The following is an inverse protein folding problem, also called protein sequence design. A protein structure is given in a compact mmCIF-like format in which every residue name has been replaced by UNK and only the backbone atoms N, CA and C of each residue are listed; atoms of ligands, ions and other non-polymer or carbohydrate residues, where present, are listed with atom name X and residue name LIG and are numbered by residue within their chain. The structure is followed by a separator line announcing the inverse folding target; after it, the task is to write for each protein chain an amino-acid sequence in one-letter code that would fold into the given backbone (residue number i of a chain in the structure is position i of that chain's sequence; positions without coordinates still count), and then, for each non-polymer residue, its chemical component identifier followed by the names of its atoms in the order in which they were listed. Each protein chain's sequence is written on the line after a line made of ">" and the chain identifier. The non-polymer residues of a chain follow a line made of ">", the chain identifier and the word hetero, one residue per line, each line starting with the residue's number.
data_IF_404111066184
#
_entry.id   IF_404111066184
#
_cell.length_a   1.000
_cell.length_b   1.000
_cell.length_c   1.000
_cell.angle_alpha   90.00
_cell.angle_beta   90.00
_cell.angle_gamma   90.00
#
_symmetry.space_group_name_H-M   'P 1'
#
loop_
_entity.id
_entity.type
_entity.pdbx_description
1 polymer ?
#
# COMPACT_ATOMS: atom_id res chain seq x y z
N UNK A 1 9.94 23.96 16.79
CA UNK A 1 9.45 22.69 16.38
C UNK A 1 8.25 22.34 16.61
N UNK A 2 8.22 21.67 18.38
CA UNK A 2 6.84 21.28 18.51
C UNK A 2 5.71 22.11 18.17
N UNK A 3 5.84 23.49 18.87
CA UNK A 3 4.92 24.53 18.78
C UNK A 3 4.51 24.78 17.27
N UNK A 4 4.93 24.57 16.44
CA UNK A 4 4.57 24.37 14.93
C UNK A 4 4.39 23.30 14.13
N UNK A 5 4.55 22.05 14.97
CA UNK A 5 3.94 21.00 14.54
C UNK A 5 2.29 21.03 15.70
N UNK A 6 2.22 21.53 16.37
CA UNK A 6 0.79 21.65 16.94
C UNK A 6 -0.01 22.72 15.93
N UNK A 7 0.74 23.51 15.74
CA UNK A 7 0.20 24.82 15.16
C UNK A 7 -0.49 24.31 13.79
N UNK A 8 0.34 23.46 13.19
CA UNK A 8 0.14 22.66 11.75
C UNK A 8 -1.17 21.68 11.89
N UNK A 9 -1.27 20.49 13.26
CA UNK A 9 -2.90 20.09 13.81
C UNK A 9 -3.50 20.71 13.97
N UNK A 10 -3.59 21.66 14.35
CA UNK A 10 -5.14 22.95 14.68
C UNK A 10 -5.36 23.54 13.51
N UNK A 11 -4.35 23.93 13.14
CA UNK A 11 -5.37 24.39 10.90
C UNK A 11 -5.78 23.06 10.86
N UNK A 12 -5.41 21.87 10.57
CA UNK A 12 -6.28 21.02 9.97
C UNK A 12 -8.06 21.06 10.81
N UNK A 13 -8.24 20.52 12.11
CA UNK A 13 -9.22 20.42 12.82
C UNK A 13 -9.84 22.19 12.59
N UNK A 14 -9.46 22.83 12.49
CA UNK A 14 -10.30 24.54 12.23
C UNK A 14 -10.18 24.96 10.47
N UNK A 15 -9.88 23.94 9.73
CA UNK A 15 -10.20 24.28 8.44
C UNK A 15 -9.45 25.44 7.96
N UNK A 16 -8.57 25.69 8.68
CA UNK A 16 -7.46 26.76 8.07
C UNK A 16 -6.22 26.58 7.32
N UNK A 17 -6.84 26.32 6.09
CA UNK A 17 -5.96 25.72 4.73
C UNK A 17 -5.12 26.24 4.89
N UNK A 18 -4.64 27.86 5.02
CA UNK A 18 -3.83 29.18 4.51
C UNK A 18 -2.57 28.93 5.72
N UNK A 19 -2.98 28.59 6.96
CA UNK A 19 -1.51 28.15 7.79
C UNK A 19 -1.27 26.98 7.78
N UNK A 20 -2.23 25.79 7.21
CA UNK A 20 -1.42 24.78 7.00
C UNK A 20 -1.05 24.60 5.69
N UNK A 21 -1.07 25.24 4.65
CA UNK A 21 -0.30 25.86 3.33
C UNK A 21 0.74 25.93 3.74
N UNK A 22 1.12 27.52 4.40
CA UNK A 22 2.68 27.87 4.93
C UNK A 22 3.26 27.14 5.66
N UNK A 23 2.72 25.58 6.41
CA UNK A 23 3.27 25.61 6.90
C UNK A 23 4.12 23.84 6.23
N UNK A 24 3.33 23.64 5.16
CA UNK A 24 4.40 23.09 4.38
C UNK A 24 5.71 22.81 4.07
N UNK A 25 5.88 24.09 3.65
CA UNK A 25 7.15 24.31 3.57
C UNK A 25 8.50 24.58 4.55
N UNK A 26 7.65 24.13 5.90
CA UNK A 26 9.07 24.40 7.28
C UNK A 26 10.23 23.84 7.00
N UNK A 27 11.24 24.26 7.59
CA UNK A 27 12.70 22.99 7.03
C UNK A 27 12.62 21.74 7.97
N UNK A 28 11.46 21.76 8.97
CA UNK A 28 11.49 20.95 9.92
C UNK A 28 10.50 19.58 9.00
N UNK A 29 11.04 18.43 8.84
CA UNK A 29 9.81 17.21 7.95
C UNK A 29 8.83 17.00 8.94
N UNK A 30 8.88 17.19 10.21
CA UNK A 30 7.86 16.52 11.33
C UNK A 30 7.05 17.58 10.74
N UNK A 31 6.40 19.05 10.71
CA UNK A 31 6.00 20.16 10.19
C UNK A 31 5.26 19.92 9.44
N UNK A 32 6.28 19.61 8.11
CA UNK A 32 5.78 19.41 6.99
C UNK A 32 4.49 18.02 6.21
N UNK A 33 4.86 16.98 7.43
CA UNK A 33 4.15 15.77 7.33
C UNK A 33 2.76 15.78 8.20
N UNK A 34 3.00 16.93 9.20
CA UNK A 34 1.63 17.10 9.74
C UNK A 34 0.75 18.21 9.04
N UNK A 35 1.27 19.27 8.43
CA UNK A 35 0.79 20.04 7.60
C UNK A 35 -0.06 19.54 6.34
N UNK A 36 0.85 18.38 5.57
CA UNK A 36 0.18 17.85 4.30
C UNK A 36 -1.33 17.19 5.09
N UNK A 37 -1.53 16.58 6.45
CA UNK A 37 -2.48 15.78 6.98
C UNK A 37 -3.34 17.15 7.20
N UNK A 38 -2.88 18.12 7.85
CA UNK A 38 -3.95 19.23 8.22
C UNK A 38 -4.63 20.04 6.82
N UNK A 39 -3.96 19.53 5.41
CA UNK A 39 -4.62 20.05 4.29
C UNK A 39 -5.38 19.00 3.55
N UNK A 40 -5.50 17.76 3.91
CA UNK A 40 -6.09 16.55 3.59
C UNK A 40 -7.44 16.51 4.32
N UNK A 41 -6.94 16.89 5.82
CA UNK A 41 -8.22 16.99 6.54
C UNK A 41 -9.49 17.99 6.55
N UNK A 42 -9.01 19.38 5.93
CA UNK A 42 -8.90 19.95 5.59
C UNK A 42 -9.94 20.29 4.47
N UNK A 43 -9.82 19.49 3.31
CA UNK A 43 -9.96 19.24 2.27
C UNK A 43 -9.62 20.45 1.04
N UNK A 44 -8.06 21.04 1.90
CA UNK A 44 -7.69 21.83 0.82
C UNK A 44 -6.49 21.17 0.24
N UNK A 45 -6.24 20.27 -0.04
CA UNK A 45 -4.78 19.77 -0.78
C UNK A 45 -5.16 19.30 -1.96
N UNK A 46 -3.74 20.01 -2.54
CA UNK A 46 -4.20 19.78 -4.16
C UNK A 46 -3.30 19.19 -4.39
N UNK A 47 -3.10 18.08 -5.69
CA UNK A 47 -2.71 17.21 -6.33
C UNK A 47 -1.17 17.45 -6.39
N UNK A 48 -1.30 19.07 -6.51
CA UNK A 48 0.19 19.46 -6.75
C UNK A 48 1.33 19.22 -5.66
N UNK A 49 0.06 19.55 -4.52
CA UNK A 49 0.73 19.33 -3.36
C UNK A 49 1.48 18.17 -2.51
N UNK A 50 -0.02 17.22 -3.22
CA UNK A 50 0.27 15.84 -2.78
C UNK A 50 1.94 15.39 -3.47
N UNK A 51 1.90 15.64 -4.81
CA UNK A 51 2.68 15.03 -5.39
C UNK A 51 4.27 15.57 -4.83
N UNK A 52 4.36 16.46 -4.67
CA UNK A 52 5.45 17.49 -3.79
C UNK A 52 5.69 16.70 -2.40
N UNK A 53 4.93 16.04 -1.44
CA UNK A 53 4.76 15.34 -0.57
C UNK A 53 5.15 13.76 -1.15
N UNK A 54 5.23 13.32 -1.69
CA UNK A 54 5.45 12.24 -2.80
C UNK A 54 6.75 11.78 -2.87
N UNK A 55 7.28 13.39 -3.28
CA UNK A 55 8.73 13.62 -3.91
C UNK A 55 9.92 14.30 -2.50
N UNK A 56 8.75 14.40 -0.98
CA UNK A 56 10.05 14.68 -0.25
C UNK A 56 11.04 14.42 0.06
N UNK A 57 12.26 14.76 -0.09
CA UNK A 57 13.70 14.53 0.78
C UNK A 57 14.26 13.79 1.85
N UNK A 58 12.49 13.88 3.03
CA UNK A 58 12.13 12.89 4.02
C UNK A 58 11.66 12.05 4.11
N UNK A 59 11.80 10.79 4.31
CA UNK A 59 10.86 9.85 4.31
C UNK A 59 9.25 10.00 5.03
N UNK A 60 9.56 10.27 6.30
CA UNK A 60 8.33 10.52 7.26
C UNK A 60 6.88 11.45 6.61
N UNK A 61 7.69 12.66 5.16
CA UNK A 61 6.80 13.16 4.74
C UNK A 61 6.54 12.16 3.71
N UNK A 62 7.49 11.52 3.03
CA UNK A 62 6.91 10.89 1.60
C UNK A 62 5.62 9.67 1.97
N UNK A 63 5.87 9.01 3.52
CA UNK A 63 4.90 8.38 4.09
C UNK A 63 3.83 8.88 4.18
N UNK A 64 3.50 10.05 5.10
CA UNK A 64 2.72 10.79 5.09
C UNK A 64 1.46 11.09 3.51
N UNK A 65 2.52 11.39 2.95
CA UNK A 65 1.57 12.18 1.43
C UNK A 65 1.07 10.39 0.75
N UNK A 66 1.59 8.91 1.22
CA UNK A 66 1.24 7.90 0.46
C UNK A 66 -0.43 7.78 1.26
N UNK A 67 -0.16 7.63 3.03
CA UNK A 67 -1.13 7.67 3.53
C UNK A 67 -2.39 8.50 3.33
N UNK A 68 -1.79 9.16 2.79
CA UNK A 68 -3.02 10.05 1.98
C UNK A 68 -3.77 9.96 1.15
N UNK A 69 -2.79 9.48 -0.05
CA UNK A 69 -3.09 8.70 -1.22
C UNK A 69 -3.84 7.97 -1.14
N UNK A 70 -3.34 6.39 -0.50
CA UNK A 70 -4.27 5.17 -0.12
C UNK A 70 -5.48 5.50 0.41
N UNK A 71 -5.83 6.56 1.77
CA UNK A 71 -7.20 6.38 2.39
C UNK A 71 -8.06 6.62 1.21
N UNK A 72 -9.40 5.65 1.87
CA UNK A 72 -10.21 5.70 1.00
C UNK A 72 -11.25 7.04 0.75
N UNK A 73 -11.29 7.60 -0.19
CA UNK A 73 -12.23 8.66 -0.38
C UNK A 73 -13.36 9.04 0.21
N UNK A 74 -13.14 9.51 1.32
CA UNK A 74 -14.93 9.99 2.12
C UNK A 74 -15.97 10.79 1.35
N UNK A 75 -16.77 9.92 0.92
CA UNK A 75 -18.21 10.25 -0.03
C UNK A 75 -18.48 11.88 0.60
N UNK A 76 -17.81 12.46 1.03
CA UNK A 76 -18.37 13.86 1.61
C UNK A 76 -17.48 14.78 0.87
N UNK A 77 -16.50 14.56 -0.06
CA UNK A 77 -15.93 15.62 -1.38
C UNK A 77 -15.81 15.03 -2.04
N UNK A 78 -17.03 15.38 -3.01
CA UNK A 78 -17.50 15.09 -4.47
C UNK A 78 -17.14 16.67 -5.17
N UNK A 79 -16.46 17.63 -4.61
CA UNK A 79 -15.90 18.77 -5.52
C UNK A 79 -14.58 19.20 -6.04
N UNK A 80 -13.91 17.93 -5.73
CA UNK A 80 -12.57 18.05 -6.62
C UNK A 80 -13.04 16.84 -7.52
N UNK A 81 -13.43 16.65 -8.99
CA UNK A 81 -13.15 15.96 -9.85
C UNK A 81 -11.94 14.75 -10.00
N UNK A 82 -12.28 13.97 -10.30
CA UNK A 82 -11.54 12.67 -10.77
C UNK A 82 -10.18 13.60 -11.11
N UNK A 83 -9.35 12.94 -10.93
CA UNK A 83 -8.03 14.16 -11.12
C UNK A 83 -7.89 14.05 -12.98
N UNK A 84 -7.49 14.54 -13.67
CA UNK A 84 -7.76 14.05 -15.04
C UNK A 84 -6.66 13.15 -15.94
N UNK A 85 -7.10 12.51 -16.19
CA UNK A 85 -6.11 11.29 -16.82
C UNK A 85 -4.62 11.60 -16.74
N UNK A 86 -4.22 12.58 -17.19
CA UNK A 86 -2.52 13.13 -16.95
C UNK A 86 -2.16 13.43 -15.43
N UNK A 87 -2.78 13.96 -14.62
CA UNK A 87 -2.64 13.59 -13.29
C UNK A 87 -2.73 12.27 -12.05
N UNK A 88 -3.78 11.65 -12.78
CA UNK A 88 -3.66 10.11 -12.49
C UNK A 88 -2.21 9.33 -12.45
N UNK A 89 -2.41 9.56 -14.12
CA UNK A 89 -1.06 9.13 -14.65
C UNK A 89 0.42 9.19 -13.47
N UNK A 90 0.48 10.25 -13.45
CA UNK A 90 1.78 11.29 -12.51
C UNK A 90 1.56 10.75 -11.41
N UNK A 91 0.39 10.67 -10.58
CA UNK A 91 0.39 10.14 -9.41
C UNK A 91 0.67 8.58 -8.82
N UNK A 92 0.24 7.72 -10.49
CA UNK A 92 0.37 6.55 -10.27
C UNK A 92 2.36 6.27 -10.74
N UNK A 93 2.59 6.63 -11.32
CA UNK A 93 4.01 6.79 -11.64
C UNK A 93 4.85 7.05 -10.36
N UNK A 94 4.81 8.29 -9.40
CA UNK A 94 5.16 8.17 -8.47
C UNK A 94 4.93 7.73 -7.22
N UNK A 95 3.62 7.06 -7.52
CA UNK A 95 3.68 5.51 -6.28
C UNK A 95 4.03 4.79 -6.78
N UNK A 96 4.52 4.35 -8.52
CA UNK A 96 5.72 3.53 -8.64
C UNK A 96 6.81 3.63 -8.53
N UNK A 97 7.51 4.59 -8.30
CA UNK A 97 8.89 5.07 -8.04
C UNK A 97 9.25 4.85 -6.43
N UNK A 98 8.14 4.81 -5.63
CA UNK A 98 8.21 4.61 -3.97
C UNK A 98 8.18 3.22 -3.99
N UNK A 99 8.03 2.42 -4.53
CA UNK A 99 8.19 1.04 -4.60
C UNK A 99 9.52 0.37 -4.71
N UNK A 100 10.09 1.31 -4.83
CA UNK A 100 11.59 1.65 -4.79
C UNK A 100 12.12 2.47 -3.82
N UNK A 101 11.90 2.70 -3.07
CA UNK A 101 12.07 3.70 -2.15
C UNK A 101 13.44 3.21 -1.21
N UNK A 102 14.39 3.49 -0.88
CA UNK A 102 15.42 3.84 0.04
C UNK A 102 15.16 3.21 1.35
N UNK A 103 13.75 3.94 1.97
CA UNK A 103 13.64 3.52 3.40
C UNK A 103 12.65 2.73 3.28
N UNK A 104 12.94 1.44 3.47
CA UNK A 104 11.73 0.23 3.95
C UNK A 104 10.41 0.64 4.50
N UNK A 105 10.41 1.50 5.17
CA UNK A 105 8.98 2.34 5.72
C UNK A 105 7.97 2.87 4.62
N UNK A 106 8.49 3.45 3.75
CA UNK A 106 7.87 3.89 2.49
C UNK A 106 7.46 2.77 1.62
N UNK A 107 8.39 1.62 0.90
CA UNK A 107 7.90 0.51 0.40
C UNK A 107 6.58 0.24 1.07
N UNK A 108 6.96 -0.25 2.34
CA UNK A 108 5.75 -1.04 2.92
C UNK A 108 4.14 0.00 2.52
N UNK A 109 4.40 1.35 2.91
CA UNK A 109 3.05 1.83 3.00
C UNK A 109 3.02 2.56 1.65
N UNK A 110 3.95 2.19 0.41
CA UNK A 110 3.48 2.57 -0.78
C UNK A 110 2.95 1.01 -1.38
N UNK A 111 3.25 -0.11 -1.01
CA UNK A 111 2.31 -1.40 -1.40
C UNK A 111 0.79 -1.21 -0.74
N UNK A 112 0.67 -0.74 0.32
CA UNK A 112 -0.72 -0.67 0.96
C UNK A 112 -1.49 0.56 0.17
N UNK A 113 -0.74 1.80 -0.63
CA UNK A 113 -1.64 2.70 -1.07
C UNK A 113 -1.68 1.92 -2.63
N UNK A 114 -0.80 1.23 -3.32
CA UNK A 114 -0.92 0.81 -4.47
C UNK A 114 -1.87 -0.19 -4.82
N UNK A 115 -2.44 -0.95 -3.71
CA UNK A 115 -3.12 -1.90 -3.81
C UNK A 115 -5.14 -1.35 -3.67
N UNK A 116 -4.65 0.33 -2.99
CA UNK A 116 -6.30 1.07 -2.82
C UNK A 116 -6.25 1.86 -4.03
N UNK A 117 -5.74 1.45 -5.36
CA UNK A 117 -5.58 2.09 -6.64
C UNK A 117 -5.69 1.12 -7.64
N UNK A 118 -6.89 0.29 -7.56
CA UNK A 118 -7.20 -0.77 -8.77
C UNK A 118 -7.26 -0.28 -10.28
N UNK A 119 -7.43 0.92 -10.60
CA UNK A 119 -7.42 1.96 -12.01
C UNK A 119 -6.05 1.70 -12.48
N UNK A 120 -5.01 1.70 -11.27
CA UNK A 120 -3.57 1.87 -12.25
C UNK A 120 -2.89 1.03 -12.03
N UNK A 121 -3.27 -0.79 -11.73
CA UNK A 121 -2.81 -1.89 -11.70
C UNK A 121 -2.04 -1.90 -12.73
N UNK A 122 -2.24 -1.78 -14.17
CA UNK A 122 -1.12 -1.66 -15.42
C UNK A 122 0.15 -1.35 -14.92
N UNK A 123 0.10 0.00 -14.20
CA UNK A 123 1.33 0.75 -14.13
C UNK A 123 1.79 0.02 -12.42
N UNK A 124 1.51 -0.21 -11.76
CA UNK A 124 1.86 -0.67 -10.15
C UNK A 124 2.19 -2.29 -10.07
N UNK A 125 1.51 -3.00 -10.99
CA UNK A 125 1.93 -4.82 -10.65
C UNK A 125 2.99 -4.80 -10.62
N UNK A 126 4.32 -4.85 -11.88
CA UNK A 126 5.16 -4.97 -12.10
C UNK A 126 6.46 -4.45 -11.00
N UNK A 127 6.09 -3.17 -10.52
CA UNK A 127 6.84 -2.79 -9.71
C UNK A 127 6.78 -3.61 -8.30
N UNK A 128 5.18 -3.72 -7.88
CA UNK A 128 4.75 -4.78 -6.77
C UNK A 128 5.02 -6.15 -6.68
N UNK A 129 5.73 -6.43 -8.24
CA UNK A 129 6.06 -8.07 -8.46
C UNK A 129 7.43 -8.05 -7.41
N UNK A 130 8.43 -6.76 -8.15
CA UNK A 130 9.96 -6.40 -8.10
C UNK A 130 9.73 -6.85 -6.07
N UNK A 131 8.92 -6.30 -5.67
CA UNK A 131 8.64 -5.98 -4.13
C UNK A 131 8.77 -7.23 -3.98
N UNK A 132 7.67 -7.87 -3.80
CA UNK A 132 6.86 -9.43 -3.68
C UNK A 132 8.21 -10.23 -3.79
N UNK A 133 8.83 -10.46 -4.83
CA UNK A 133 9.53 -11.50 -5.63
C UNK A 133 8.77 -12.63 -6.03
N UNK A 134 9.51 -13.75 -6.79
CA UNK A 134 8.59 -15.22 -7.44
C UNK A 134 9.41 -16.19 -6.82
N UNK A 135 9.72 -16.09 -5.36
CA UNK A 135 10.22 -17.41 -4.82
C UNK A 135 11.18 -17.02 -3.52
N UNK A 136 11.74 -17.92 -2.74
CA UNK A 136 12.39 -17.91 -1.60
C UNK A 136 13.63 -18.14 -1.96
N UNK A 137 14.77 -18.29 -1.13
CA UNK A 137 16.10 -18.43 -0.98
C UNK A 137 17.05 -18.26 -2.61
N UNK A 138 18.51 -18.77 -2.21
CA UNK A 138 19.43 -18.48 -3.18
C UNK A 138 19.01 -18.26 -4.47
N UNK A 139 18.04 -19.60 -5.06
CA UNK A 139 18.16 -19.97 -6.55
C UNK A 139 16.83 -19.02 -6.46
N UNK A 140 15.64 -18.68 -6.60
CA UNK A 140 14.89 -17.12 -6.63
C UNK A 140 15.47 -16.15 -7.58
N UNK A 141 14.86 -16.30 -8.89
CA UNK A 141 15.09 -15.76 -9.95
C UNK A 141 14.93 -13.97 -9.48
N UNK A 142 13.90 -13.70 -8.64
CA UNK A 142 13.73 -12.79 -7.89
C UNK A 142 13.05 -13.00 -6.16
N UNK A 143 14.82 -12.45 -5.91
CA UNK A 143 14.35 -12.90 -4.23
C UNK A 143 13.32 -12.03 -3.91
N UNK A 144 12.99 -10.66 -4.18
CA UNK A 144 11.74 -9.44 -3.55
C UNK A 144 12.56 -8.84 -2.73
N UNK A 145 11.83 -8.10 -1.98
CA UNK A 145 12.72 -6.75 -1.17
C UNK A 145 13.41 -7.80 0.24
N UNK A 146 14.51 -7.56 0.74
CA UNK A 146 15.14 -8.02 1.96
C UNK A 146 14.06 -8.18 2.97
N UNK A 147 13.59 -7.07 3.61
CA UNK A 147 12.59 -6.89 4.12
C UNK A 147 11.25 -7.52 3.95
N UNK A 148 10.71 -8.39 5.17
CA UNK A 148 9.66 -9.11 4.85
C UNK A 148 8.57 -8.44 4.79
N UNK A 149 8.28 -7.15 5.89
CA UNK A 149 7.10 -6.60 5.93
C UNK A 149 7.07 -5.86 4.58
N UNK A 150 7.73 -5.49 3.58
CA UNK A 150 8.06 -4.93 1.86
C UNK A 150 6.89 -5.89 1.50
N UNK A 151 7.31 -7.17 1.86
CA UNK A 151 7.07 -8.78 0.99
C UNK A 151 6.15 -8.78 1.15
N UNK A 152 5.41 -8.53 2.26
CA UNK A 152 4.11 -8.60 2.86
C UNK A 152 3.14 -8.07 2.24
N UNK A 153 3.32 -6.88 2.33
CA UNK A 153 2.58 -5.70 1.93
C UNK A 153 2.12 -5.79 0.43
N UNK A 154 3.73 -6.37 -0.14
CA UNK A 154 3.17 -6.56 -1.82
C UNK A 154 2.40 -7.09 -2.05
N UNK A 155 2.65 -8.73 -1.58
CA UNK A 155 1.63 -9.93 -1.76
C UNK A 155 -0.04 -9.51 -1.50
N UNK A 156 0.01 -8.43 -0.06
CA UNK A 156 -1.67 -8.26 0.27
C UNK A 156 -2.10 -7.64 -1.24
N UNK A 157 -1.29 -6.22 -1.94
CA UNK A 157 -1.51 -5.26 -2.65
C UNK A 157 -1.70 -5.92 -4.22
N UNK A 158 -0.95 -6.72 -4.20
CA UNK A 158 -1.10 -8.11 -5.82
C UNK A 158 -2.74 -8.80 -5.69
N UNK A 159 -2.73 -9.36 -4.17
CA UNK A 159 -4.42 -9.28 -4.44
C UNK A 159 -5.30 -8.55 -4.49
N UNK A 160 -5.36 -7.80 -3.80
CA UNK A 160 -6.36 -6.29 -3.65
C UNK A 160 -6.23 -6.07 -5.09
N UNK A 161 -4.82 -5.95 -6.05
CA UNK A 161 -5.23 -5.52 -7.70
C UNK A 161 -5.61 -6.79 -8.51
N UNK A 162 -5.75 -7.82 -8.03
CA UNK A 162 -6.56 -8.93 -8.86
C UNK A 162 -5.96 -9.04 -10.19
N UNK A 163 -4.57 -8.97 -10.27
CA UNK A 163 -3.94 -8.76 -11.77
C UNK A 163 -3.05 -9.42 -12.13
N UNK A 164 -3.59 -10.33 -13.22
CA UNK A 164 -3.16 -12.09 -13.83
C UNK A 164 -1.40 -11.92 -13.48
N UNK A 165 -0.50 -10.61 -13.38
CA UNK A 165 0.53 -10.60 -14.17
C UNK A 165 1.26 -10.74 -12.53
N UNK A 166 0.62 -10.51 -11.47
CA UNK A 166 0.83 -10.77 -9.85
C UNK A 166 0.52 -12.09 -9.41
N UNK A 167 0.15 -13.23 -10.59
CA UNK A 167 -0.49 -14.04 -10.06
C UNK A 167 0.97 -15.17 -9.02
N UNK A 168 1.86 -15.21 -10.30
CA UNK A 168 3.01 -16.21 -9.79
C UNK A 168 3.72 -15.55 -8.30
N UNK A 169 4.01 -13.93 -8.23
CA UNK A 169 4.21 -13.58 -6.82
C UNK A 169 3.61 -14.43 -5.65
N UNK A 170 2.36 -14.12 -5.49
CA UNK A 170 1.60 -14.53 -4.65
C UNK A 170 1.70 -16.11 -4.51
N UNK A 171 1.55 -16.83 -5.48
CA UNK A 171 1.79 -18.35 -5.84
C UNK A 171 3.23 -18.39 -4.78
N UNK A 172 4.32 -17.77 -5.40
CA UNK A 172 5.52 -18.14 -4.64
C UNK A 172 5.34 -17.47 -2.68
N UNK A 173 4.47 -16.77 -2.62
CA UNK A 173 4.44 -16.32 -1.35
C UNK A 173 3.99 -17.47 0.01
N UNK A 174 3.29 -18.53 -0.54
CA UNK A 174 3.28 -19.68 -0.12
C UNK A 174 4.16 -20.49 0.83
N UNK A 175 5.07 -20.33 -0.19
CA UNK A 175 6.57 -20.47 -0.09
C UNK A 175 7.20 -20.01 1.18
N UNK A 176 6.90 -18.90 1.34
CA UNK A 176 7.84 -17.97 2.59
C UNK A 176 7.30 -17.88 4.03
N UNK A 177 7.50 -16.81 4.86
CA UNK A 177 7.61 -16.79 5.73
C UNK A 177 5.21 -16.81 6.82
N UNK A 178 5.20 -17.25 7.46
CA UNK A 178 4.10 -17.59 7.94
C UNK A 178 3.18 -16.39 7.81
N UNK A 179 3.28 -15.16 7.85
CA UNK A 179 2.83 -14.01 7.57
C UNK A 179 2.68 -13.96 6.43
N UNK A 180 3.71 -13.75 5.35
CA UNK A 180 3.48 -13.34 3.78
C UNK A 180 2.75 -14.64 3.16
N UNK A 181 2.72 -16.00 4.12
CA UNK A 181 1.53 -17.53 3.51
C UNK A 181 0.16 -16.94 3.54
N UNK A 182 0.37 -16.00 4.84
CA UNK A 182 -1.39 -16.06 5.35
C UNK A 182 -1.87 -14.34 4.65
N UNK A 183 -1.29 -14.09 4.04
CA UNK A 183 -1.55 -13.03 2.90
C UNK A 183 -1.44 -13.67 1.52
N UNK A 184 -0.68 -14.18 1.20
CA UNK A 184 -0.59 -15.11 -0.08
C UNK A 184 -2.24 -15.74 -0.56
N UNK A 185 -2.68 -16.93 0.50
CA UNK A 185 -3.67 -17.74 0.71
C UNK A 185 -5.26 -16.53 0.68
N UNK A 186 -4.86 -15.49 1.63
CA UNK A 186 -6.23 -14.32 1.10
C UNK A 186 -5.86 -13.43 0.10
N UNK A 187 -4.88 -13.24 -0.78
CA UNK A 187 -4.66 -12.78 -2.23
C UNK A 187 -5.51 -13.86 -3.20
N UNK A 188 -5.34 -15.17 -3.27
CA UNK A 188 -5.93 -16.37 -3.77
C UNK A 188 -7.19 -15.98 -4.33
N UNK A 189 -7.61 -15.52 -3.58
CA UNK A 189 -9.37 -15.06 -3.58
C UNK A 189 -9.36 -14.40 -5.03
N UNK A 190 -8.38 -13.24 -5.38
CA UNK A 190 -8.46 -12.74 -6.56
C UNK A 190 -8.33 -12.96 -8.05
N UNK A 191 -8.04 -14.53 -7.90
CA UNK A 191 -7.54 -15.78 -9.15
C UNK A 191 -8.46 -16.92 -9.31
N UNK A 192 -8.41 -17.58 -10.27
CA UNK A 192 -8.99 -18.61 -10.85
C UNK A 192 -7.74 -19.78 -11.32
N UNK A 193 -8.80 -21.06 -10.69
CA UNK A 193 -8.10 -21.71 -11.58
C UNK A 193 -7.64 -22.90 -10.89
N UNK A 194 -7.23 -24.05 -11.33
CA UNK A 194 -6.73 -25.67 -10.81
C UNK A 194 -5.69 -25.50 -10.05
N UNK A 195 -4.48 -24.64 -10.06
CA UNK A 195 -3.78 -24.58 -9.25
C UNK A 195 -3.88 -23.49 -7.93
N UNK A 196 -4.83 -22.44 -8.39
CA UNK A 196 -5.11 -21.78 -7.04
C UNK A 196 -6.03 -22.78 -6.01
N UNK A 197 -7.09 -23.77 -6.60
CA UNK A 197 -7.85 -24.99 -6.05
C UNK A 197 -6.77 -25.70 -5.33
N UNK A 198 -5.98 -26.14 -5.92
CA UNK A 198 -5.03 -26.68 -5.28
C UNK A 198 -3.59 -26.03 -4.14
N UNK A 199 -3.72 -24.94 -4.67
CA UNK A 199 -2.85 -23.92 -3.23
C UNK A 199 -3.65 -23.92 -1.95
N UNK A 200 -5.21 -23.58 -2.31
CA UNK A 200 -6.12 -22.92 -1.46
C UNK A 200 -5.85 -25.23 -0.51
N UNK A 201 -6.39 -25.58 -1.34
CA UNK A 201 -6.64 -27.37 -0.42
C UNK A 201 -5.56 -27.30 0.37
N UNK A 202 -4.22 -27.27 0.09
CA UNK A 202 -2.67 -27.60 0.57
C UNK A 202 -2.75 -26.17 1.63
N UNK A 203 -3.18 -25.43 1.93
CA UNK A 203 -2.84 -24.41 2.90
C UNK A 203 -3.90 -25.13 4.44
N UNK A 204 -5.11 -25.64 3.71
CA UNK A 204 -5.74 -26.21 4.83
C UNK A 204 -4.84 -26.93 5.77
N UNK A 205 -3.97 -27.80 5.46
CA UNK A 205 -2.40 -28.87 5.98
C UNK A 205 -1.96 -27.60 6.80
N UNK A 206 -1.74 -26.20 6.50
CA UNK A 206 -0.45 -26.02 6.88
C UNK A 206 -0.12 -26.05 8.31
N UNK A 207 1.48 -25.94 8.48
CA UNK A 207 2.04 -25.62 10.01
C UNK A 207 1.23 -24.77 10.87
N UNK A 208 1.45 -23.17 10.11
CA UNK A 208 0.54 -22.42 10.67
C UNK A 208 -1.17 -22.03 10.64
N UNK A 209 -1.15 -21.76 12.25
CA UNK A 209 -3.13 -21.91 12.45
C UNK A 209 -3.42 -20.66 11.62
N UNK A 210 -2.78 -19.64 11.39
CA UNK A 210 -3.02 -18.41 11.26
C UNK A 210 -3.19 -18.47 9.51
N UNK A 211 -2.80 -19.32 9.13
CA UNK A 211 -2.47 -19.91 7.52
C UNK A 211 -3.94 -20.65 7.14
N UNK A 212 -4.03 -21.65 7.89
CA UNK A 212 -5.07 -22.62 7.61
C UNK A 212 -6.11 -21.74 7.64
N UNK A 213 -6.81 -21.37 8.73
CA UNK A 213 -7.48 -20.36 9.09
C UNK A 213 -8.24 -19.47 7.98
N UNK A 214 -6.81 -18.97 7.43
CA UNK A 214 -7.18 -18.20 6.13
C UNK A 214 -7.77 -19.04 5.30
N UNK A 215 -7.15 -20.54 5.04
CA UNK A 215 -7.60 -20.73 3.69
C UNK A 215 -9.30 -21.33 4.12
N UNK A 216 -9.56 -22.09 5.19
CA UNK A 216 -11.27 -22.44 5.94
C UNK A 216 -12.26 -21.33 5.79
N UNK A 217 -11.80 -19.83 5.71
CA UNK A 217 -12.23 -19.02 5.28
C UNK A 217 -13.19 -18.66 4.10
N UNK A 218 -11.69 -18.92 3.08
CA UNK A 218 -11.66 -18.77 1.94
C UNK A 218 -12.99 -19.76 1.44
N UNK A 219 -12.36 -21.04 1.94
CA UNK A 219 -13.03 -22.20 1.23
C UNK A 219 -14.91 -22.76 1.77
N UNK A 220 -15.05 -21.66 2.60
CA UNK A 220 -16.33 -21.57 3.49
C UNK A 220 -16.57 -22.78 3.94
N UNK A 221 -15.54 -23.94 4.37
CA UNK A 221 -15.07 -24.88 5.43
C UNK A 221 -15.29 -24.46 6.79
N UNK A 222 -16.29 -25.13 7.41
CA UNK A 222 -16.54 -24.79 8.99
C UNK A 222 -15.47 -25.85 9.66
N UNK A 223 -14.69 -25.42 10.57
CA UNK A 223 -13.95 -25.65 11.41
C UNK A 223 -14.66 -26.81 12.59
N UNK A 224 -15.33 -27.66 12.21
CA UNK A 224 -16.23 -28.29 12.89
C UNK A 224 -15.89 -27.96 14.74
N UNK A 225 -16.70 -29.12 15.86
CA UNK A 225 -16.50 -28.69 16.56
C UNK A 225 -15.04 -29.58 17.67
N UNK A 226 -14.38 -29.01 17.50
CA UNK A 226 -12.90 -29.24 18.43
C UNK A 226 -13.42 -29.65 19.53
#
# INVERSE_FOLDING_TARGET
>A
MAERRRHAVLAGHTGDVETARSLRLDPEPVVRAAALGALARAGGLTDDELAGGLTDTNAAVRRRALEILGAPEEPVSKSAGAPSGSLADLLARLLADLLSDHDPTVVEVACWAAGEHPGSANVLVRPLVAVAGTGSGPEAERPGHPDHLCREAAVAALGALGHEAGRESVLAGLTQKATIRRWAVLALAAFEGDDIEAALAEALDDRDWQVRQAAEDLLGVDPGPG
#
